data_IF_078884952832
#
_entry.id   IF_078884952832
#
_cell.length_a   1.000
_cell.length_b   1.000
_cell.length_c   1.000
_cell.angle_alpha   90.00
_cell.angle_beta   90.00
_cell.angle_gamma   90.00
#
_symmetry.space_group_name_H-M   'P 1'
#
loop_
_entity.id
_entity.type
_entity.pdbx_description
1 polymer ?
#
# COMPACT_ATOMS: atom_id res chain seq x y z
N UNK A 1 -9.99 -21.77 -4.62
CA UNK A 1 -9.83 -21.57 -3.27
C UNK A 1 -9.48 -20.48 -3.59
N UNK A 2 -9.27 -19.20 -4.12
CA UNK A 2 -8.38 -18.15 -4.18
C UNK A 2 -9.17 -16.70 -4.54
N UNK A 3 -10.64 -16.81 -4.13
CA UNK A 3 -11.74 -15.95 -4.15
C UNK A 3 -11.71 -14.63 -3.02
N UNK A 4 -11.23 -14.84 -1.96
CA UNK A 4 -11.44 -14.50 -0.65
C UNK A 4 -10.15 -13.62 -0.11
N UNK A 5 -8.95 -13.60 -0.83
CA UNK A 5 -7.42 -12.26 -0.11
C UNK A 5 -7.48 -10.88 -1.20
N UNK A 6 -8.90 -10.61 -1.79
CA UNK A 6 -9.01 -9.34 -3.05
C UNK A 6 -9.96 -8.40 -2.10
N UNK A 7 -10.77 -8.64 -1.43
CA UNK A 7 -11.65 -7.48 -0.72
C UNK A 7 -10.84 -6.34 0.62
N UNK A 8 -9.84 -7.22 1.21
CA UNK A 8 -9.18 -5.67 2.41
C UNK A 8 -9.01 -4.46 1.75
N UNK A 9 -8.78 -4.04 0.45
CA UNK A 9 -8.41 -2.75 0.75
C UNK A 9 -9.93 -2.16 0.13
N UNK A 10 -11.06 -2.80 0.06
CA UNK A 10 -12.09 -1.95 -0.23
C UNK A 10 -12.99 -2.04 0.77
N UNK A 11 -13.04 -3.10 1.89
CA UNK A 11 -13.96 -2.92 3.39
C UNK A 11 -13.86 -1.18 4.18
N UNK A 12 -12.61 -1.03 4.34
CA UNK A 12 -11.52 0.40 4.92
C UNK A 12 -12.04 1.49 4.38
N UNK A 13 -13.01 1.43 3.13
CA UNK A 13 -13.58 1.91 2.30
C UNK A 13 -14.93 2.08 1.59
N UNK A 14 -16.02 0.98 1.64
CA UNK A 14 -16.87 1.27 1.50
C UNK A 14 -17.79 1.94 2.01
N UNK A 15 -18.31 2.40 1.81
CA UNK A 15 -19.79 3.49 2.63
C UNK A 15 -20.77 2.70 3.10
N UNK A 16 -21.17 3.04 4.25
CA UNK A 16 -22.52 2.52 4.84
C UNK A 16 -23.53 2.11 3.71
N UNK A 17 -24.03 1.10 4.48
CA UNK A 17 -25.17 0.20 3.11
C UNK A 17 -26.79 1.14 3.74
N UNK A 18 -27.11 1.95 2.67
CA UNK A 18 -27.89 3.05 2.61
C UNK A 18 -29.37 1.85 2.57
N UNK A 19 -30.42 1.89 3.70
CA UNK A 19 -31.65 1.05 3.32
C UNK A 19 -32.06 0.11 2.32
N UNK A 20 -31.86 -0.68 1.63
CA UNK A 20 -32.26 -1.06 0.26
C UNK A 20 -33.98 -0.93 0.03
N UNK A 21 -34.24 -0.46 -0.65
CA UNK A 21 -35.45 -0.87 -1.55
C UNK A 21 -35.51 -2.06 -2.55
N UNK A 22 -36.34 -2.69 -2.81
CA UNK A 22 -36.08 -4.05 -3.15
C UNK A 22 -36.84 -3.73 -4.71
N UNK A 23 -36.24 -4.86 -5.83
CA UNK A 23 -36.89 -5.99 -6.80
C UNK A 23 -36.12 -5.37 -8.30
N UNK A 24 -36.29 -6.41 -9.19
CA UNK A 24 -35.22 -7.80 -9.43
C UNK A 24 -34.93 -8.14 -10.72
N UNK A 25 -33.72 -9.07 -10.69
CA UNK A 25 -34.11 -10.61 -11.57
C UNK A 25 -33.43 -10.46 -13.10
N UNK A 26 -32.48 -10.76 -13.75
CA UNK A 26 -32.81 -12.03 -14.62
C UNK A 26 -31.98 -12.84 -15.40
N UNK A 27 -31.83 -13.76 -14.90
CA UNK A 27 -31.08 -15.56 -15.56
C UNK A 27 -29.69 -15.34 -16.67
N UNK A 28 -29.41 -16.92 -16.73
CA UNK A 28 -28.32 -17.12 -17.01
C UNK A 28 -28.59 -18.68 -17.95
N UNK A 29 -27.14 -18.44 -19.08
CA UNK A 29 -26.60 -19.56 -20.31
C UNK A 29 -25.32 -19.57 -20.58
N UNK A 30 -24.46 -20.36 -20.90
CA UNK A 30 -24.34 -21.59 -20.67
C UNK A 30 -24.28 -22.58 -21.88
N UNK A 31 -24.05 -23.42 -22.08
CA UNK A 31 -22.92 -24.06 -23.44
C UNK A 31 -22.11 -23.68 -24.54
N UNK A 32 -21.46 -23.97 -25.08
CA UNK A 32 -21.03 -25.63 -24.98
C UNK A 32 -19.66 -26.05 -26.43
N UNK A 33 -19.09 -26.84 -25.88
CA UNK A 33 -17.87 -27.35 -26.77
C UNK A 33 -18.35 -28.82 -27.23
N UNK A 34 -17.75 -29.67 -28.38
CA UNK A 34 -17.22 -30.77 -28.35
C UNK A 34 -15.75 -30.34 -29.42
N UNK A 35 -15.48 -31.35 -29.38
CA UNK A 35 -13.98 -31.95 -30.37
C UNK A 35 -13.68 -32.88 -30.80
N UNK A 36 -12.99 -33.30 -31.95
CA UNK A 36 -12.12 -34.08 -33.38
C UNK A 36 -11.51 -33.81 -33.74
N UNK A 37 -9.77 -33.97 -33.50
CA UNK A 37 -9.36 -35.08 -33.99
C UNK A 37 -9.22 -35.04 -35.39
N UNK A 38 -7.93 -35.45 -36.17
CA UNK A 38 -7.47 -36.23 -37.02
C UNK A 38 -5.93 -36.31 -36.94
N UNK A 39 -5.19 -37.64 -37.70
CA UNK A 39 -3.79 -38.14 -37.39
C UNK A 39 -3.16 -37.14 -38.52
N UNK A 40 -1.76 -37.53 -38.97
CA UNK A 40 -1.16 -37.38 -39.60
C UNK A 40 0.38 -37.89 -39.09
N UNK A 41 0.92 -39.13 -39.63
CA UNK A 41 2.60 -39.48 -39.60
C UNK A 41 3.05 -39.14 -40.62
N UNK A 42 4.64 -38.87 -40.37
CA UNK A 42 5.63 -39.57 -40.95
C UNK A 42 7.00 -39.59 -40.51
N UNK A 43 7.90 -40.29 -39.98
CA UNK A 43 9.44 -40.03 -39.48
C UNK A 43 10.26 -39.42 -40.54
N UNK A 44 11.23 -39.12 -40.24
CA UNK A 44 12.72 -39.64 -40.21
C UNK A 44 13.69 -38.66 -39.56
N UNK A 45 14.84 -39.57 -38.88
CA UNK A 45 15.78 -38.60 -38.08
C UNK A 45 16.83 -39.45 -38.63
N UNK A 46 17.98 -38.06 -38.70
CA UNK A 46 19.88 -38.46 -38.61
C UNK A 46 20.16 -37.00 -38.00
N UNK A 47 21.86 -37.50 -37.51
CA UNK A 47 22.52 -36.81 -36.42
C UNK A 47 23.77 -36.47 -37.23
N UNK A 48 23.92 -35.32 -36.71
CA UNK A 48 25.77 -35.04 -37.02
C UNK A 48 25.61 -33.15 -36.41
N UNK A 49 26.46 -33.44 -35.27
CA UNK A 49 27.25 -31.75 -35.04
C UNK A 49 28.66 -32.26 -35.37
N UNK A 50 30.16 -30.90 -35.40
CA UNK A 50 29.85 -30.21 -34.59
C UNK A 50 30.27 -28.66 -35.23
N UNK A 51 29.93 -27.58 -35.69
CA UNK A 51 30.88 -26.53 -35.58
C UNK A 51 30.53 -25.46 -34.09
N UNK A 52 32.08 -24.77 -34.36
CA UNK A 52 32.27 -23.95 -33.42
C UNK A 52 32.70 -22.78 -33.96
N UNK A 53 31.93 -21.10 -33.82
CA UNK A 53 32.03 -19.92 -34.28
C UNK A 53 31.74 -19.20 -33.36
N UNK A 54 32.94 -18.51 -33.00
CA UNK A 54 32.88 -17.57 -31.90
C UNK A 54 31.76 -16.19 -32.58
N UNK A 55 31.20 -15.71 -31.65
CA UNK A 55 30.45 -14.39 -31.52
C UNK A 55 30.58 -13.82 -30.16
N UNK A 56 31.40 -12.59 -30.39
CA UNK A 56 32.13 -11.51 -29.48
C UNK A 56 30.93 -11.16 -29.17
N UNK A 57 30.96 -10.40 -27.56
CA UNK A 57 29.60 -9.85 -26.87
C UNK A 57 29.43 -8.25 -27.40
N UNK A 58 28.37 -8.00 -27.78
CA UNK A 58 28.42 -6.71 -27.60
C UNK A 58 27.41 -6.24 -26.95
N UNK A 59 27.94 -5.17 -25.70
CA UNK A 59 27.24 -4.94 -25.00
C UNK A 59 26.41 -3.64 -25.46
N UNK A 60 25.13 -3.61 -24.35
CA UNK A 60 24.40 -2.38 -25.32
C UNK A 60 24.75 -1.08 -24.96
N UNK A 61 24.81 -0.49 -26.15
CA UNK A 61 25.07 0.85 -25.98
C UNK A 61 23.95 1.53 -25.49
N UNK A 62 24.12 2.18 -24.24
CA UNK A 62 23.34 3.26 -23.44
C UNK A 62 24.31 4.59 -24.10
N UNK A 63 22.57 4.75 -25.37
CA UNK A 63 22.82 6.45 -25.61
C UNK A 63 22.32 7.36 -24.72
N UNK A 64 23.15 8.08 -24.90
CA UNK A 64 22.92 9.43 -23.79
C UNK A 64 21.75 10.21 -23.90
N UNK A 65 21.06 10.31 -22.75
CA UNK A 65 20.10 10.87 -22.78
C UNK A 65 19.65 12.35 -22.93
N UNK A 66 19.11 12.40 -24.65
CA UNK A 66 18.92 13.85 -24.92
C UNK A 66 18.27 14.72 -23.77
N UNK A 67 18.93 16.09 -23.63
CA UNK A 67 18.44 17.10 -22.98
C UNK A 67 17.18 17.65 -23.02
N UNK A 68 16.24 17.31 -22.47
CA UNK A 68 14.61 17.85 -22.58
C UNK A 68 14.96 19.67 -22.28
N UNK A 69 13.91 19.70 -23.79
CA UNK A 69 14.05 21.09 -24.30
C UNK A 69 13.04 22.19 -22.98
N UNK A 70 13.07 23.67 -23.27
CA UNK A 70 12.51 24.64 -22.73
C UNK A 70 10.89 23.86 -22.30
N UNK A 71 10.34 24.02 -23.28
CA UNK A 71 8.93 23.60 -23.62
C UNK A 71 8.45 22.47 -22.82
N UNK A 72 9.05 21.28 -22.54
CA UNK A 72 9.40 19.97 -21.74
C UNK A 72 9.41 20.05 -20.49
N UNK A 73 10.06 21.30 -19.96
CA UNK A 73 10.39 21.81 -18.80
C UNK A 73 9.27 22.92 -18.49
N UNK A 74 8.84 23.49 -19.44
CA UNK A 74 7.70 24.57 -18.94
C UNK A 74 6.07 23.66 -19.62
N UNK A 75 5.75 22.49 -20.11
CA UNK A 75 4.31 22.13 -20.08
C UNK A 75 4.09 21.80 -18.91
N UNK A 76 2.59 21.48 -18.89
CA UNK A 76 1.70 21.59 -17.76
C UNK A 76 1.78 19.93 -17.35
N UNK A 77 1.67 19.49 -15.78
CA UNK A 77 1.93 18.19 -15.93
C UNK A 77 1.81 17.18 -16.72
N UNK A 78 2.75 16.33 -17.03
CA UNK A 78 1.77 15.42 -18.28
C UNK A 78 1.88 14.52 -17.31
N UNK A 79 0.81 13.65 -17.40
CA UNK A 79 0.80 12.22 -16.76
C UNK A 79 1.06 11.53 -17.64
N UNK A 80 1.79 10.55 -17.58
CA UNK A 80 2.73 9.63 -18.32
C UNK A 80 3.02 8.74 -18.13
N UNK A 81 2.24 7.36 -18.57
CA UNK A 81 2.22 5.74 -17.77
C UNK A 81 3.34 5.45 -18.72
N UNK A 82 4.53 4.33 -17.90
CA UNK A 82 5.43 4.18 -18.61
C UNK A 82 5.33 3.06 -19.86
N UNK A 83 4.02 2.02 -19.88
CA UNK A 83 3.71 1.37 -21.03
C UNK A 83 2.24 2.32 -21.31
N UNK A 84 2.49 3.38 -21.49
CA UNK A 84 1.48 3.97 -22.37
C UNK A 84 1.34 3.42 -23.93
N UNK A 85 0.41 3.20 -24.35
CA UNK A 85 -0.32 2.93 -25.70
C UNK A 85 -1.04 3.75 -26.36
N UNK A 86 -2.14 4.64 -25.71
CA UNK A 86 -2.96 5.76 -25.53
C UNK A 86 -2.52 7.13 -25.46
N UNK A 87 -2.77 8.24 -25.72
CA UNK A 87 -2.98 9.54 -24.83
C UNK A 87 -4.13 10.00 -25.14
N UNK A 88 -4.78 10.85 -24.39
CA UNK A 88 -5.92 11.97 -24.56
C UNK A 88 -6.00 13.14 -23.64
N UNK A 89 -6.01 14.06 -24.24
CA UNK A 89 -6.34 15.54 -23.85
C UNK A 89 -7.68 15.16 -23.11
N UNK A 90 -7.41 15.27 -21.25
CA UNK A 90 -8.23 15.57 -20.74
C UNK A 90 -8.52 16.90 -20.05
N UNK A 91 -9.62 17.79 -19.83
CA UNK A 91 -9.70 19.26 -19.19
C UNK A 91 -8.59 19.72 -19.35
N UNK A 92 -7.74 20.13 -21.11
CA UNK A 92 -6.70 20.64 -21.17
C UNK A 92 -5.55 20.23 -20.89
N UNK A 93 -5.29 19.13 -19.98
CA UNK A 93 -4.34 18.01 -19.65
C UNK A 93 -3.81 17.04 -20.29
N UNK A 94 -2.96 16.59 -21.05
CA UNK A 94 -2.56 15.45 -21.56
C UNK A 94 -1.97 14.81 -20.58
N UNK A 95 -2.85 13.37 -21.03
CA UNK A 95 -2.86 12.34 -19.97
C UNK A 95 -2.58 10.95 -21.18
N UNK A 96 -1.12 10.40 -20.85
CA UNK A 96 -0.71 9.08 -21.62
C UNK A 96 -0.65 7.73 -20.58
N UNK A 97 -1.75 7.35 -21.02
CA UNK A 97 -2.16 5.87 -20.48
C UNK A 97 -2.06 4.50 -20.96
N UNK A 98 -2.06 3.35 -20.23
CA UNK A 98 -1.65 2.10 -20.95
C UNK A 98 -2.92 1.63 -21.12
N UNK A 99 -3.53 0.82 -22.20
CA UNK A 99 -4.35 0.37 -22.96
C UNK A 99 -4.48 -0.83 -22.94
N UNK A 100 -5.28 -1.55 -22.77
CA UNK A 100 -5.23 -3.00 -22.86
C UNK A 100 -6.62 -3.53 -22.91
N UNK A 101 -6.40 -4.92 -23.53
CA UNK A 101 -7.90 -5.93 -23.80
C UNK A 101 -7.68 -7.28 -22.94
N UNK A 102 -8.57 -6.97 -21.90
CA UNK A 102 -9.17 -8.37 -20.93
C UNK A 102 -10.66 -8.77 -21.31
N UNK A 103 -10.23 -10.44 -20.33
CA UNK A 103 -11.80 -11.19 -19.95
C UNK A 103 -12.55 -10.09 -18.96
N UNK A 104 -13.76 -9.53 -19.21
CA UNK A 104 -14.09 -8.50 -18.30
C UNK A 104 -15.83 -8.06 -18.81
N UNK A 105 -16.66 -7.59 -18.54
CA UNK A 105 -17.86 -7.49 -19.11
C UNK A 105 -17.89 -5.57 -19.23
N UNK A 106 -17.04 -4.82 -18.50
CA UNK A 106 -17.57 -3.83 -18.58
C UNK A 106 -15.72 -2.76 -18.78
N UNK A 107 -15.97 -1.45 -19.81
CA UNK A 107 -14.98 -0.76 -19.43
C UNK A 107 -14.35 -0.62 -17.91
N UNK A 108 -13.14 0.38 -17.42
CA UNK A 108 -12.84 0.35 -16.58
C UNK A 108 -11.18 0.92 -16.26
N UNK A 109 -11.00 1.58 -15.44
CA UNK A 109 -10.16 2.79 -15.27
C UNK A 109 -9.22 1.96 -13.71
N UNK A 110 -7.82 2.52 -13.52
CA UNK A 110 -7.02 2.30 -12.74
C UNK A 110 -6.31 2.98 -12.97
N UNK A 111 -5.57 4.29 -11.71
CA UNK A 111 -4.67 5.36 -11.54
C UNK A 111 -3.83 4.47 -10.14
N UNK A 112 -2.53 4.22 -10.48
CA UNK A 112 -1.61 3.80 -9.56
C UNK A 112 -0.58 4.63 -9.66
N UNK A 113 0.44 4.18 -9.09
CA UNK A 113 1.71 5.43 -8.78
C UNK A 113 2.53 5.01 -10.54
N UNK A 114 2.25 4.17 -11.45
CA UNK A 114 2.48 4.36 -12.63
C UNK A 114 1.24 5.26 -13.52
N UNK A 115 0.69 5.85 -13.19
CA UNK A 115 -0.14 6.63 -14.04
C UNK A 115 -1.64 6.16 -14.37
N UNK A 116 -1.88 6.30 -15.22
CA UNK A 116 -3.43 5.66 -15.84
C UNK A 116 -3.18 4.55 -16.46
N UNK A 117 -4.19 3.15 -16.03
CA UNK A 117 -4.81 2.37 -17.23
C UNK A 117 -5.99 2.16 -17.07
N UNK A 118 -6.14 1.77 -18.78
CA UNK A 118 -7.41 1.61 -18.71
C UNK A 118 -7.41 0.22 -19.91
N UNK A 119 -8.62 -0.55 -19.25
CA UNK A 119 -8.55 -2.30 -19.20
C UNK A 119 -10.11 -1.57 -20.39
N UNK A 120 -10.60 -2.75 -21.20
CA UNK A 120 -11.35 -2.87 -22.32
C UNK A 120 -11.90 -4.61 -22.86
N UNK A 121 -13.05 -5.07 -22.47
CA UNK A 121 -13.39 -6.01 -23.30
C UNK A 121 -13.07 -6.37 -24.63
N UNK A 122 -12.45 -7.54 -25.28
CA UNK A 122 -12.10 -7.54 -26.68
C UNK A 122 -13.09 -7.03 -27.70
N UNK A 123 -14.43 -7.08 -27.20
CA UNK A 123 -15.72 -6.95 -28.11
C UNK A 123 -16.47 -5.20 -28.31
N UNK A 124 -15.43 -4.36 -27.31
CA UNK A 124 -16.01 -2.96 -27.19
C UNK A 124 -15.24 -2.34 -28.17
N UNK A 125 -16.03 -1.30 -28.84
CA UNK A 125 -15.13 -0.42 -29.62
C UNK A 125 -13.81 0.56 -29.71
N UNK A 126 -12.93 1.12 -29.92
CA UNK A 126 -11.89 1.51 -29.48
C UNK A 126 -13.17 3.23 -29.57
N UNK A 127 -13.64 3.46 -29.90
CA UNK A 127 -14.34 5.41 -30.03
C UNK A 127 -15.29 4.99 -28.71
N UNK A 128 -15.83 3.72 -28.21
CA UNK A 128 -16.66 3.71 -26.95
C UNK A 128 -15.63 3.93 -25.77
N UNK A 129 -14.44 3.43 -25.75
CA UNK A 129 -13.34 3.41 -24.55
C UNK A 129 -12.69 4.62 -24.80
N UNK A 130 -12.76 5.34 -26.05
CA UNK A 130 -12.17 6.89 -25.91
C UNK A 130 -13.17 7.87 -25.20
N UNK A 131 -14.53 7.45 -26.02
CA UNK A 131 -15.90 8.11 -25.13
C UNK A 131 -15.73 8.10 -23.38
N UNK A 132 -15.69 7.16 -23.20
CA UNK A 132 -15.89 6.81 -21.78
C UNK A 132 -14.80 6.97 -21.80
N UNK A 133 -13.50 7.09 -21.68
CA UNK A 133 -12.26 8.12 -21.07
C UNK A 133 -12.71 9.47 -21.03
N UNK A 134 -12.77 10.00 -21.97
CA UNK A 134 -13.50 11.77 -21.75
C UNK A 134 -14.70 12.06 -20.98
N UNK A 135 -15.46 10.97 -20.73
CA UNK A 135 -16.76 11.02 -20.04
C UNK A 135 -15.99 11.29 -18.39
N UNK A 136 -15.30 10.49 -18.10
CA UNK A 136 -14.57 10.30 -16.89
C UNK A 136 -13.32 11.19 -16.53
N UNK A 137 -13.38 12.28 -17.53
CA UNK A 137 -12.12 13.06 -17.27
C UNK A 137 -11.50 14.11 -16.06
N UNK A 138 -12.44 14.43 -15.53
CA UNK A 138 -12.69 15.27 -14.25
C UNK A 138 -12.50 14.18 -13.12
N UNK A 139 -12.66 13.09 -13.40
CA UNK A 139 -12.65 12.55 -12.15
C UNK A 139 -10.82 11.42 -12.37
N UNK A 140 -10.60 11.24 -13.48
CA UNK A 140 -9.48 10.85 -14.19
C UNK A 140 -8.61 12.11 -13.41
N UNK A 141 -8.79 13.10 -14.03
CA UNK A 141 -7.59 14.46 -13.57
C UNK A 141 -7.11 14.09 -12.36
N UNK A 142 -8.86 14.76 -11.62
CA UNK A 142 -8.38 14.40 -9.82
C UNK A 142 -7.40 13.11 -9.46
N UNK A 143 -7.95 11.98 -9.55
CA UNK A 143 -6.92 11.07 -9.09
C UNK A 143 -5.66 10.89 -9.51
N UNK A 144 -5.20 11.29 -10.82
CA UNK A 144 -3.91 11.22 -11.08
C UNK A 144 -3.20 12.77 -10.24
N UNK A 145 -3.73 13.57 -10.44
CA UNK A 145 -3.48 14.88 -9.33
C UNK A 145 -2.97 14.18 -7.66
N UNK A 146 -4.48 13.89 -7.19
CA UNK A 146 -4.13 13.22 -5.81
C UNK A 146 -2.82 12.47 -5.86
N UNK A 147 -2.88 11.32 -6.57
CA UNK A 147 -2.05 10.08 -6.33
C UNK A 147 -0.50 10.80 -6.72
N UNK A 148 -0.61 12.07 -7.33
CA UNK A 148 0.83 12.55 -7.45
C UNK A 148 1.39 13.54 -6.07
N UNK A 149 0.20 14.14 -5.96
CA UNK A 149 0.38 14.83 -4.22
C UNK A 149 0.94 13.81 -3.06
N UNK A 150 0.19 12.57 -3.34
CA UNK A 150 0.86 11.72 -2.63
C UNK A 150 2.15 10.89 -2.55
N UNK A 151 2.26 10.90 -3.58
CA UNK A 151 3.92 10.74 -3.86
C UNK A 151 4.91 11.11 -3.62
N UNK A 152 4.38 12.91 -4.06
CA UNK A 152 5.58 13.81 -3.97
C UNK A 152 5.85 14.38 -2.42
N UNK A 153 4.35 13.98 -1.41
CA UNK A 153 4.39 14.10 0.10
C UNK A 153 4.88 13.02 0.45
N UNK A 154 4.56 11.75 0.15
CA UNK A 154 5.28 10.56 0.62
C UNK A 154 7.09 10.51 -0.09
N UNK A 155 7.26 10.99 -0.78
CA UNK A 155 9.57 11.06 -1.21
C UNK A 155 9.72 11.97 -0.18
N UNK A 156 9.16 12.78 0.08
CA UNK A 156 9.63 14.46 0.82
C UNK A 156 9.25 13.74 1.79
N UNK A 157 8.67 12.89 2.33
CA UNK A 157 8.75 12.37 4.25
C UNK A 157 9.49 10.92 4.25
N UNK A 158 10.87 10.98 3.15
CA UNK A 158 11.28 9.60 3.05
C UNK A 158 12.59 10.40 4.02
N UNK A 159 12.78 9.22 5.32
CA UNK A 159 13.72 9.61 6.25
C UNK A 159 14.83 9.38 5.89
N UNK A 160 16.00 10.52 5.88
CA UNK A 160 17.65 10.49 5.41
C UNK A 160 18.50 10.19 6.92
N UNK A 161 18.56 8.65 6.86
CA UNK A 161 18.50 7.82 8.16
C UNK A 161 20.42 8.56 8.56
N UNK A 162 20.06 9.47 9.45
CA UNK A 162 21.57 9.74 9.92
C UNK A 162 21.93 9.92 11.90
N UNK A 163 22.27 10.18 12.45
CA UNK A 163 22.42 10.74 13.81
C UNK A 163 21.62 11.99 13.99
N UNK A 164 20.30 12.40 14.60
CA UNK A 164 19.46 13.24 14.29
C UNK A 164 18.56 13.21 13.58
N UNK A 165 18.12 12.29 13.03
CA UNK A 165 17.02 11.89 11.98
C UNK A 165 15.58 11.75 12.93
N UNK A 166 14.53 12.47 12.62
CA UNK A 166 13.48 12.53 12.84
C UNK A 166 12.33 11.27 12.24
N UNK A 167 11.97 10.50 13.48
CA UNK A 167 10.93 8.99 13.29
C UNK A 167 9.59 9.84 14.01
N UNK A 168 8.11 9.42 13.37
CA UNK A 168 7.02 9.19 14.27
C UNK A 168 7.03 8.14 15.02
N UNK A 169 6.62 8.45 16.17
CA UNK A 169 6.69 7.25 17.21
C UNK A 169 4.92 7.89 18.30
N UNK A 170 3.90 6.77 18.15
CA UNK A 170 2.77 6.90 18.68
C UNK A 170 1.94 8.65 18.44
N UNK A 171 2.28 8.82 17.19
CA UNK A 171 1.39 10.39 16.83
C UNK A 171 2.52 11.95 16.97
N UNK A 172 3.81 11.54 17.87
CA UNK A 172 5.06 12.48 18.41
C UNK A 172 6.18 12.19 17.52
N UNK A 173 6.67 13.05 17.22
CA UNK A 173 7.59 13.19 16.64
C UNK A 173 9.42 12.88 17.42
N UNK A 174 10.36 11.43 17.32
CA UNK A 174 11.14 11.73 18.05
C UNK A 174 12.41 11.59 17.12
N UNK A 175 13.60 12.07 18.13
CA UNK A 175 14.99 12.72 17.08
C UNK A 175 15.84 10.56 17.66
N UNK A 176 16.27 10.24 16.83
CA UNK A 176 17.24 9.34 16.60
C UNK A 176 18.67 10.18 17.16
N UNK A 177 19.18 9.49 18.39
CA UNK A 177 20.69 9.48 18.26
C UNK A 177 21.24 8.62 18.81
N UNK A 178 22.65 8.47 18.16
CA UNK A 178 23.44 7.81 18.28
C UNK A 178 24.19 7.57 19.64
N UNK A 179 23.74 6.52 20.20
CA UNK A 179 25.06 6.09 21.44
C UNK A 179 26.16 5.13 21.27
N UNK A 180 27.02 5.27 21.21
CA UNK A 180 28.14 4.21 21.33
C UNK A 180 28.77 3.60 22.51
N UNK A 181 28.37 4.12 23.49
CA UNK A 181 28.38 4.15 24.90
C UNK A 181 27.30 3.19 26.01
N UNK A 182 26.17 3.13 25.06
CA UNK A 182 24.71 1.57 25.29
C UNK A 182 25.30 0.48 24.88
N UNK A 183 26.05 0.24 25.63
CA UNK A 183 26.70 -1.57 25.88
C UNK A 183 25.68 -2.47 27.12
N UNK A 184 24.81 -3.46 25.56
CA UNK A 184 24.44 -4.41 25.83
C UNK A 184 23.44 -4.84 27.05
N UNK A 185 23.11 -3.91 27.86
CA UNK A 185 21.62 -4.00 28.72
C UNK A 185 20.86 -3.65 28.52
N UNK A 186 20.11 -2.44 27.36
CA UNK A 186 19.14 -2.54 26.82
C UNK A 186 19.16 -3.14 25.25
N UNK A 187 18.09 -3.67 25.13
CA UNK A 187 17.73 -4.32 23.79
C UNK A 187 18.31 -3.36 22.52
N UNK A 188 19.45 -2.92 22.10
CA UNK A 188 19.47 -2.40 20.66
C UNK A 188 19.15 -0.76 20.73
N UNK A 189 18.28 -0.21 21.42
CA UNK A 189 17.58 1.25 21.47
C UNK A 189 16.67 1.16 23.19
N UNK A 190 16.73 2.46 23.33
CA UNK A 190 16.45 3.25 24.37
C UNK A 190 14.97 4.71 23.95
N UNK A 191 14.18 4.84 24.42
CA UNK A 191 13.48 5.83 24.65
C UNK A 191 13.66 6.72 25.54
N UNK A 192 14.03 7.69 25.70
CA UNK A 192 14.45 8.62 26.41
C UNK A 192 13.41 10.03 26.78
N UNK A 193 13.71 10.12 27.79
CA UNK A 193 12.82 11.41 28.28
C UNK A 193 13.40 12.42 27.35
N UNK A 194 12.39 13.28 26.54
CA UNK A 194 12.55 15.26 26.18
C UNK A 194 14.03 15.59 26.74
N UNK A 195 15.04 15.71 26.22
CA UNK A 195 16.04 16.74 26.23
C UNK A 195 16.08 17.96 25.22
N UNK A 196 16.21 18.86 26.44
CA UNK A 196 16.32 19.86 25.82
C UNK A 196 17.76 20.29 25.43
N UNK A 197 18.21 20.64 23.74
CA UNK A 197 19.19 21.17 23.45
C UNK A 197 19.29 22.58 24.02
N UNK A 198 20.92 23.27 24.81
CA UNK A 198 20.91 24.39 24.91
C UNK A 198 20.70 25.43 24.40
N UNK A 199 19.81 26.28 24.12
CA UNK A 199 19.58 27.03 23.43
C UNK A 199 18.37 27.00 22.39
N UNK A 200 17.78 26.25 22.34
CA UNK A 200 16.42 25.94 21.69
C UNK A 200 15.01 25.63 22.47
N UNK A 201 14.73 27.01 22.97
CA UNK A 201 13.67 27.33 23.24
C UNK A 201 12.18 26.49 23.49
N UNK A 202 12.13 25.79 22.33
CA UNK A 202 10.39 25.74 21.80
C UNK A 202 10.96 23.89 21.07
N UNK A 203 9.73 23.33 21.78
CA UNK A 203 9.70 21.65 21.60
C UNK A 203 10.69 20.72 21.96
N UNK A 204 11.20 20.41 23.04
CA UNK A 204 11.80 19.28 23.36
C UNK A 204 11.55 17.82 22.55
N UNK A 205 11.76 17.80 21.81
CA UNK A 205 11.42 16.36 21.12
C UNK A 205 12.29 14.96 22.16
N UNK A 206 11.93 13.55 22.05
CA UNK A 206 12.06 12.61 22.65
C UNK A 206 13.01 12.13 22.28
N UNK A 207 14.00 11.34 22.74
CA UNK A 207 15.18 11.33 22.06
C UNK A 207 15.00 9.49 22.01
N UNK A 208 15.38 8.58 20.97
CA UNK A 208 15.31 7.25 20.74
C UNK A 208 16.82 7.19 20.37
N UNK A 209 17.69 6.93 21.92
CA UNK A 209 19.44 6.02 21.60
C UNK A 209 19.39 4.93 21.02
N UNK A 210 20.03 4.74 20.39
CA UNK A 210 20.89 4.11 19.43
C UNK A 210 21.70 3.53 19.78
N UNK A 211 22.16 2.38 19.98
CA UNK A 211 23.52 1.60 20.68
C UNK A 211 24.16 1.29 19.09
N UNK A 212 24.63 2.15 18.59
CA UNK A 212 25.59 2.06 17.09
C UNK A 212 27.04 2.55 17.05
N UNK A 213 27.78 2.33 16.35
CA UNK A 213 28.83 3.06 16.32
C UNK A 213 28.49 4.52 15.73
N UNK A 214 29.25 5.48 16.11
CA UNK A 214 28.86 7.19 15.54
C UNK A 214 29.83 6.70 14.04
N UNK A 215 30.33 5.35 13.69
CA UNK A 215 30.69 5.46 12.17
C UNK A 215 29.37 4.53 11.31
N UNK A 216 28.43 4.00 11.95
CA UNK A 216 27.08 3.47 11.67
C UNK A 216 26.68 4.25 10.19
N UNK A 217 26.16 3.29 9.19
CA UNK A 217 25.60 3.78 7.73
C UNK A 217 24.33 3.84 8.22
N UNK A 218 23.72 4.77 7.25
CA UNK A 218 22.00 5.03 7.33
C UNK A 218 21.77 3.70 7.01
N UNK A 219 21.73 2.54 6.50
CA UNK A 219 21.19 1.16 6.21
C UNK A 219 21.13 0.46 7.62
N UNK A 220 22.39 0.16 8.76
CA UNK A 220 22.50 0.38 10.00
C UNK A 220 21.59 0.74 11.09
N UNK A 221 21.80 2.68 10.96
CA UNK A 221 20.30 3.09 11.90
C UNK A 221 19.02 2.36 11.67
N UNK A 222 18.90 2.57 10.50
CA UNK A 222 17.38 2.54 9.57
C UNK A 222 17.06 1.13 10.31
N UNK A 223 17.65 -0.06 10.29
CA UNK A 223 17.23 -1.61 10.84
C UNK A 223 17.34 -1.56 12.62
N UNK A 224 18.33 -0.64 12.79
CA UNK A 224 18.17 -0.62 14.37
C UNK A 224 16.95 -0.03 14.96
N UNK A 225 16.45 0.91 14.32
CA UNK A 225 15.57 1.82 14.55
C UNK A 225 14.13 0.87 14.23
N UNK A 226 14.37 0.42 12.81
CA UNK A 226 13.26 -0.49 12.73
C UNK A 226 12.84 -1.90 13.27
N UNK A 227 13.80 -2.36 14.08
CA UNK A 227 14.05 -3.52 14.85
C UNK A 227 13.49 -3.23 16.34
N UNK A 228 13.61 -1.73 16.76
CA UNK A 228 13.20 -0.91 18.21
C UNK A 228 11.60 -0.96 17.83
N UNK A 229 11.10 -0.36 16.66
CA UNK A 229 9.39 0.07 16.63
C UNK A 229 8.79 -1.37 16.39
N UNK A 230 9.48 -2.35 15.65
CA UNK A 230 8.97 -3.76 15.83
C UNK A 230 8.37 -4.10 16.88
N UNK A 231 9.66 -4.43 17.56
CA UNK A 231 9.97 -4.18 19.15
C UNK A 231 8.65 -3.48 20.14
N UNK A 232 8.33 -2.62 19.87
CA UNK A 232 7.33 -1.73 20.58
C UNK A 232 5.72 -1.87 20.26
N UNK A 233 5.80 -2.11 18.63
CA UNK A 233 4.47 -2.63 17.86
C UNK A 233 4.16 -3.86 18.71
N UNK A 234 5.00 -4.84 18.71
CA UNK A 234 4.32 -5.70 19.25
C UNK A 234 4.21 -6.29 20.78
N UNK A 235 5.06 -5.58 21.46
CA UNK A 235 4.39 -4.92 23.00
C UNK A 235 3.18 -4.25 22.85
N UNK A 236 2.73 -3.31 22.40
CA UNK A 236 1.94 -2.38 22.62
C UNK A 236 0.67 -3.03 22.09
N UNK A 237 0.65 -3.62 20.68
CA UNK A 237 -0.56 -4.16 20.02
C UNK A 237 -1.05 -5.83 21.19
N UNK A 238 -0.37 -6.54 21.69
CA UNK A 238 -0.44 -7.66 22.64
C UNK A 238 -1.02 -6.71 23.71
N UNK A 239 -0.93 -5.68 24.54
CA UNK A 239 -1.56 -4.94 25.50
C UNK A 239 -3.55 -4.46 24.99
N UNK A 240 -2.82 -3.82 23.85
CA UNK A 240 -4.77 -3.57 23.53
C UNK A 240 -5.03 -4.53 23.04
N UNK A 241 -4.53 -5.53 22.48
CA UNK A 241 -5.46 -6.82 22.01
C UNK A 241 -6.21 -7.42 23.37
N UNK A 242 -5.48 -7.24 24.22
CA UNK A 242 -5.46 -7.86 25.36
C UNK A 242 -6.41 -7.12 26.58
N UNK A 243 -6.45 -5.73 26.13
CA UNK A 243 -7.11 -4.76 27.20
C UNK A 243 -8.87 -4.90 26.54
N UNK A 244 -8.70 -4.53 24.94
CA UNK A 244 -10.16 -4.78 24.53
C UNK A 244 -10.87 -6.20 24.14
N UNK A 245 -10.04 -7.24 23.72
CA UNK A 245 -11.22 -8.81 24.34
C UNK A 245 -12.03 -9.24 25.01
N UNK A 246 -11.40 -8.66 26.21
CA UNK A 246 -12.82 -8.91 27.32
C UNK A 246 -13.94 -7.70 27.00
N UNK A 247 -13.88 -6.65 26.38
CA UNK A 247 -14.65 -5.56 26.20
C UNK A 247 -15.68 -5.95 25.14
N UNK A 248 -14.99 -6.71 24.27
CA UNK A 248 -16.07 -7.63 22.81
C UNK A 248 -16.10 -8.79 23.29
N UNK A 249 -15.86 -9.50 24.49
CA UNK A 249 -16.44 -10.53 24.70
C UNK A 249 -15.60 -11.84 23.71
N UNK A 250 -14.44 -11.66 23.75
CA UNK A 250 -13.82 -12.25 22.43
C UNK A 250 -12.62 -12.85 22.93
N UNK A 251 -11.92 -14.16 22.19
CA UNK A 251 -10.64 -14.61 22.47
C UNK A 251 -9.79 -14.73 21.49
N UNK A 252 -8.62 -13.94 21.69
CA UNK A 252 -7.34 -14.25 20.82
C UNK A 252 -6.45 -14.91 20.88
N UNK A 253 -5.78 -15.63 19.96
CA UNK A 253 -4.96 -17.02 20.11
C UNK A 253 -3.03 -16.41 19.84
N UNK A 254 -3.37 -15.53 19.00
CA UNK A 254 -1.82 -15.17 18.10
C UNK A 254 -1.87 -13.95 17.34
N UNK A 255 -0.96 -13.16 17.72
CA UNK A 255 -0.66 -12.05 17.16
C UNK A 255 0.64 -12.29 16.42
N UNK A 256 0.59 -11.39 14.69
CA UNK A 256 1.48 -11.20 14.05
C UNK A 256 1.86 -10.11 13.56
N UNK A 257 2.84 -9.52 13.16
CA UNK A 257 3.27 -8.48 13.31
C UNK A 257 3.25 -8.79 10.97
N UNK A 258 3.32 -7.16 10.41
CA UNK A 258 3.19 -7.58 9.02
C UNK A 258 3.41 -6.42 8.18
N UNK A 259 3.91 -5.99 7.59
CA UNK A 259 4.78 -4.90 6.30
C UNK A 259 3.75 -4.74 4.69
N UNK A 260 2.31 -4.98 5.16
CA UNK A 260 1.60 -4.92 3.74
C UNK A 260 1.06 -3.83 3.81
N UNK A 261 1.87 -3.41 2.12
CA UNK A 261 1.40 -2.00 1.79
C UNK A 261 -0.34 -1.46 1.14
N UNK A 262 -1.35 -2.86 1.83
CA UNK A 262 -2.46 -2.76 0.90
C UNK A 262 -3.28 -2.76 2.29
N UNK A 263 -3.12 -2.99 3.75
CA UNK A 263 -3.96 -3.17 4.86
C UNK A 263 -2.98 -2.97 6.21
N UNK A 264 -4.22 -2.76 6.79
CA UNK A 264 -3.25 -2.44 8.79
C UNK A 264 -3.63 -3.44 9.02
N UNK A 265 -4.82 -3.93 9.14
CA UNK A 265 -4.57 -5.60 9.44
C UNK A 265 -5.63 -6.66 8.75
N UNK A 266 -5.84 -8.09 9.64
CA UNK A 266 -6.75 -9.03 9.30
C UNK A 266 -6.91 -9.92 10.57
N UNK A 267 -7.97 -10.46 11.44
CA UNK A 267 -8.51 -11.58 11.58
C UNK A 267 -8.95 -12.46 10.95
N UNK A 268 -8.77 -13.54 11.83
CA UNK A 268 -9.18 -14.91 11.08
C UNK A 268 -10.17 -15.87 12.52
N UNK A 269 -11.00 -16.55 11.80
CA UNK A 269 -12.09 -16.94 12.63
C UNK A 269 -11.64 -18.14 13.96
N UNK A 270 -9.91 -18.35 13.52
CA UNK A 270 -9.16 -19.31 14.77
C UNK A 270 -8.91 -18.04 15.53
N UNK A 271 -9.35 -16.87 15.94
CA UNK A 271 -8.37 -15.94 16.51
C UNK A 271 -7.01 -15.77 16.11
N UNK A 272 -6.09 -16.05 15.15
CA UNK A 272 -5.23 -15.52 14.43
C UNK A 272 -5.59 -13.97 14.05
N UNK A 273 -4.56 -13.48 14.71
CA UNK A 273 -4.74 -11.51 14.30
C UNK A 273 -3.40 -11.35 13.42
N UNK A 274 -3.33 -10.30 12.64
CA UNK A 274 -2.06 -9.49 11.99
C UNK A 274 -2.72 -7.92 12.03
N UNK A 275 -1.61 -7.42 12.30
CA UNK A 275 -1.39 -6.50 12.18
C UNK A 275 -0.21 -5.89 11.77
N UNK A 276 -0.39 -4.39 11.11
CA UNK A 276 0.67 -3.82 10.25
C UNK A 276 1.44 -3.44 11.29
N UNK A 277 2.36 -3.33 11.54
CA UNK A 277 3.73 -2.61 12.37
C UNK A 277 3.90 -1.32 12.38
N UNK A 278 3.53 -0.35 11.22
CA UNK A 278 3.44 0.67 10.76
C UNK A 278 2.48 1.41 11.43
N UNK A 279 1.47 1.01 12.21
CA UNK A 279 0.38 1.34 13.04
C UNK A 279 1.22 2.14 14.29
N UNK A 280 2.12 1.62 14.85
CA UNK A 280 3.06 2.19 15.55
C UNK A 280 3.84 4.20 15.58
N UNK A 281 3.44 4.18 14.16
CA UNK A 281 3.44 5.71 13.70
C UNK A 281 2.05 6.90 14.00
N UNK A 282 1.06 6.08 14.33
CA UNK A 282 -0.48 6.64 14.54
C UNK A 282 -0.17 7.35 15.82
N UNK A 283 -1.45 8.13 16.03
CA UNK A 283 -2.10 8.18 17.54
C UNK A 283 -2.36 7.01 18.46
N UNK A 284 -2.29 6.77 19.36
CA UNK A 284 -2.89 5.65 20.39
C UNK A 284 -4.42 4.92 19.84
N UNK A 285 -5.40 5.92 19.79
CA UNK A 285 -6.21 5.70 19.34
C UNK A 285 -6.96 5.51 17.90
N UNK A 286 -5.79 5.45 17.12
CA UNK A 286 -5.66 5.31 15.65
C UNK A 286 -5.59 3.53 15.69
N UNK A 287 -4.48 3.12 16.18
CA UNK A 287 -4.43 2.38 16.72
C UNK A 287 -5.02 1.18 17.66
N UNK A 288 -6.00 1.76 18.40
CA UNK A 288 -6.85 1.18 19.12
C UNK A 288 -8.45 0.92 17.98
N UNK A 289 -8.79 1.82 17.58
CA UNK A 289 -9.39 1.59 16.62
C UNK A 289 -9.22 0.59 15.66
N UNK A 290 -8.23 0.12 14.92
CA UNK A 290 -7.98 -0.93 14.22
C UNK A 290 -7.30 -2.23 15.26
N UNK A 291 -7.25 -1.97 16.41
CA UNK A 291 -7.22 -3.64 17.37
C UNK A 291 -8.39 -3.96 17.65
N UNK A 292 -9.66 -2.99 17.56
CA UNK A 292 -11.10 -3.07 17.94
C UNK A 292 -12.22 -3.40 16.57
N UNK A 293 -11.14 -3.31 15.79
CA UNK A 293 -11.70 -3.35 14.13
C UNK A 293 -11.36 -5.17 14.15
N UNK A 294 -10.02 -5.18 14.23
CA UNK A 294 -9.37 -6.63 14.04
C UNK A 294 -10.35 -7.74 14.89
N UNK A 295 -10.11 -7.17 15.90
CA UNK A 295 -11.40 -8.47 17.49
C UNK A 295 -13.15 -8.04 17.31
N UNK A 296 -13.30 -7.39 16.57
CA UNK A 296 -14.87 -7.48 16.16
C UNK A 296 -14.97 -8.23 15.30
N UNK A 297 -13.86 -8.71 14.57
CA UNK A 297 -13.93 -9.57 13.41
C UNK A 297 -14.17 -11.47 13.87
N UNK A 298 -13.48 -11.19 15.12
CA UNK A 298 -14.14 -12.60 15.65
C UNK A 298 -15.40 -12.63 15.85
N UNK A 299 -16.29 -11.81 15.86
CA UNK A 299 -17.81 -11.94 16.70
C UNK A 299 -18.54 -12.22 14.65
N UNK A 300 -17.81 -11.11 14.02
CA UNK A 300 -18.85 -10.62 12.65
C UNK A 300 -17.34 -10.33 11.65
N UNK A 301 -17.50 -11.51 10.53
CA UNK A 301 -16.85 -12.09 9.92
C UNK A 301 -17.12 -11.21 8.57
N UNK A 302 -17.62 -10.24 8.44
CA UNK A 302 -18.15 -9.42 7.36
C UNK A 302 -18.11 -7.83 7.95
N UNK A 303 -18.42 -6.61 6.94
CA UNK A 303 -18.17 -5.53 7.37
C UNK A 303 -20.44 -5.50 7.58
N UNK A 304 -20.85 -5.81 7.58
CA UNK A 304 -22.19 -5.49 7.77
C UNK A 304 -22.59 -4.65 8.82
N UNK A 305 -24.00 -3.76 9.04
CA UNK A 305 -24.41 -2.68 9.94
C UNK A 305 -23.82 -3.51 11.54
N UNK A 306 -24.38 -5.04 11.67
CA UNK A 306 -23.62 -5.47 13.02
C UNK A 306 -22.28 -5.23 13.09
N UNK A 307 -21.30 -5.44 12.61
CA UNK A 307 -20.02 -5.27 12.66
C UNK A 307 -19.75 -3.86 12.89
N UNK A 308 -20.16 -2.89 12.13
CA UNK A 308 -20.01 -1.59 12.64
C UNK A 308 -20.71 -1.09 14.14
N UNK A 309 -22.28 -1.67 14.71
CA UNK A 309 -22.26 -1.42 16.00
C UNK A 309 -21.91 -2.33 16.88
N UNK A 310 -20.98 -3.37 16.47
CA UNK A 310 -20.02 -4.12 17.19
C UNK A 310 -18.49 -3.11 17.71
N UNK A 311 -17.85 -2.90 16.88
CA UNK A 311 -17.13 -1.38 16.30
C UNK A 311 -17.39 -0.16 17.55
N UNK A 312 -18.28 0.23 17.01
CA UNK A 312 -19.14 1.36 17.23
C UNK A 312 -19.82 1.20 19.04
N UNK A 313 -19.42 0.05 19.40
CA UNK A 313 -19.83 0.02 21.62
C UNK A 313 -18.93 0.04 22.32
N UNK A 314 -17.24 -0.30 20.84
CA UNK A 314 -16.68 0.12 21.67
C UNK A 314 -15.58 1.64 21.88
N UNK A 315 -15.52 1.81 20.22
CA UNK A 315 -15.02 3.00 19.86
C UNK A 315 -16.24 3.83 19.29
N UNK A 316 -16.87 4.92 19.53
CA UNK A 316 -17.91 5.60 19.48
C UNK A 316 -17.61 6.12 18.06
N UNK A 317 -16.12 7.14 17.98
CA UNK A 317 -15.69 7.80 17.37
C UNK A 317 -14.79 7.37 15.71
N UNK A 318 -15.19 6.26 15.89
CA UNK A 318 -14.23 5.08 14.84
C UNK A 318 -14.31 5.59 13.42
N UNK A 319 -15.39 6.32 13.01
CA UNK A 319 -15.44 6.71 11.99
C UNK A 319 -13.86 7.70 11.39
N UNK A 320 -14.14 8.61 12.72
CA UNK A 320 -13.18 10.09 12.26
C UNK A 320 -11.97 9.27 11.90
N UNK A 321 -11.38 8.47 13.62
CA UNK A 321 -10.24 8.05 13.26
C UNK A 321 -9.88 6.90 12.46
N UNK A 322 -11.01 6.15 11.30
CA UNK A 322 -10.76 5.35 10.10
C UNK A 322 -10.25 6.23 8.45
N UNK A 323 -10.87 7.77 9.04
CA UNK A 323 -10.07 9.08 8.10
C UNK A 323 -8.69 8.91 8.26
N UNK A 324 -8.25 8.81 9.66
CA UNK A 324 -6.53 9.37 9.53
C UNK A 324 -6.11 8.33 8.83
N UNK A 325 -6.13 7.16 8.84
CA UNK A 325 -5.13 6.09 8.21
C UNK A 325 -5.48 6.40 6.56
N UNK A 326 -6.12 7.38 5.84
CA UNK A 326 -5.75 7.51 4.82
C UNK A 326 -4.88 9.06 4.23
N UNK A 327 -5.05 9.72 5.28
CA UNK A 327 -4.54 10.93 5.17
C UNK A 327 -3.28 11.22 5.68
N UNK A 328 -2.86 10.38 6.71
CA UNK A 328 -1.39 10.15 7.36
C UNK A 328 -0.68 9.93 6.61
N UNK A 329 0.59 10.55 6.13
CA UNK A 329 1.70 10.08 4.85
C UNK A 329 2.75 9.10 6.47
N UNK A 330 2.49 8.01 6.03
CA UNK A 330 3.75 7.09 6.74
C UNK A 330 4.94 7.50 6.10
N UNK A 331 6.09 7.39 6.79
CA UNK A 331 7.29 7.72 6.22
C UNK A 331 7.66 6.88 5.39
N UNK A 332 8.54 6.98 4.13
CA UNK A 332 9.55 6.03 3.37
C UNK A 332 10.53 5.71 3.94
N UNK A 333 10.95 4.45 4.42
CA UNK A 333 11.84 4.10 5.28
C UNK A 333 13.32 3.82 4.16
#
# INVERSE_FOLDING_TARGET
MMKKLLQFTLDLFEPEPESESVAPGASRKAGGKPNLQEKGLVTQAERVQPAIENIAHSAPVIAPLAPLSLQQALAPATFRHPRATREALLNEIAVAYEFRRSKRRTIGFSVGADGLAVSAPKWVPLHEVDKAVLEKSGWIVKKLQETRERHERLESARIDWKNGATVPFLGEQVRVVIDSRHAFAGVGAELGAPVAEPGQTAGALRSLQVALPLSATPEQIRDAVQAWLMRQAKQLFTERLTHFSPRLGVQWRKLSLSSAGTRWGSASADGSIRLNWRLVHFKPSVIDYVVVHELSHLRVMDHSPRFWDTVRAVVPDFAQLRGQLKDDAIPRW
#
